data_IF_680617306874
#
_entry.id   IF_680617306874
#
_cell.length_a   1.000
_cell.length_b   1.000
_cell.length_c   1.000
_cell.angle_alpha   90.00
_cell.angle_beta   90.00
_cell.angle_gamma   90.00
#
_symmetry.space_group_name_H-M   'P 1'
#
loop_
_entity.id
_entity.type
_entity.pdbx_description
1 polymer ?
#
# COMPACT_ATOMS: atom_id res chain seq x y z
N UNK A 1 -9.10 10.76 4.23
CA UNK A 1 -10.13 10.81 3.43
C UNK A 1 -9.40 10.32 2.17
N UNK A 2 -10.72 9.92 1.37
CA UNK A 2 -10.67 9.12 0.03
C UNK A 2 -10.67 10.08 -1.24
N UNK A 3 -9.42 10.24 -1.96
CA UNK A 3 -9.60 11.13 -3.30
C UNK A 3 -10.93 10.97 -4.45
N UNK A 4 -11.34 11.89 -4.60
CA UNK A 4 -11.99 12.13 -5.83
C UNK A 4 -12.42 11.05 -6.53
N UNK A 5 -10.79 10.73 -7.77
CA UNK A 5 -10.54 9.53 -8.72
C UNK A 5 -10.54 7.97 -7.71
N UNK A 6 -10.95 8.21 -6.42
CA UNK A 6 -10.72 7.09 -5.60
C UNK A 6 -9.42 5.70 -5.74
N UNK A 7 -9.91 4.78 -6.28
CA UNK A 7 -8.35 3.97 -6.77
C UNK A 7 -7.49 4.11 -8.06
N UNK A 8 -8.26 4.79 -8.98
CA UNK A 8 -7.61 5.06 -9.86
C UNK A 8 -6.35 5.80 -9.60
N UNK A 9 -5.88 6.49 -8.60
CA UNK A 9 -4.72 6.92 -8.00
C UNK A 9 -3.99 6.26 -7.63
N UNK A 10 -4.47 5.02 -6.94
CA UNK A 10 -3.77 4.28 -5.88
C UNK A 10 -3.30 2.93 -7.12
N UNK A 11 -3.30 2.82 -8.35
CA UNK A 11 -3.10 2.24 -9.38
C UNK A 11 -2.60 2.42 -10.60
N UNK A 12 -1.20 3.58 -10.37
CA UNK A 12 -0.38 4.36 -11.45
C UNK A 12 -0.48 3.68 -12.55
N UNK A 13 -0.84 4.10 -13.69
CA UNK A 13 -0.44 3.65 -15.29
C UNK A 13 -1.50 2.97 -15.66
N UNK A 14 -1.66 1.90 -16.41
CA UNK A 14 -2.92 1.51 -17.41
C UNK A 14 -3.55 0.14 -16.58
N UNK A 15 -4.68 0.61 -16.24
CA UNK A 15 -5.62 -0.16 -15.57
C UNK A 15 -6.05 -1.16 -15.52
N UNK A 16 -6.03 -2.04 -15.25
CA UNK A 16 -6.10 -3.56 -15.80
C UNK A 16 -6.96 -4.03 -14.39
N UNK A 17 -8.39 -5.37 -14.66
CA UNK A 17 -9.14 -5.17 -13.78
C UNK A 17 -8.22 -6.27 -12.44
N UNK A 18 -7.29 -7.46 -12.89
CA UNK A 18 -6.19 -8.16 -11.67
C UNK A 18 -5.44 -6.82 -10.79
N UNK A 19 -5.10 -6.34 -11.12
CA UNK A 19 -4.42 -5.29 -10.89
C UNK A 19 -5.44 -4.25 -9.76
N UNK A 20 -5.94 -3.72 -10.26
CA UNK A 20 -7.15 -3.66 -9.30
C UNK A 20 -7.87 -3.82 -7.94
N UNK A 21 -8.04 -5.30 -8.42
CA UNK A 21 -8.35 -6.39 -7.48
C UNK A 21 -7.07 -6.35 -6.79
N UNK A 22 -5.66 -6.73 -7.33
CA UNK A 22 -4.76 -5.92 -5.98
C UNK A 22 -4.69 -5.02 -4.87
N UNK A 23 -4.88 -4.00 -5.79
CA UNK A 23 -5.05 -2.63 -5.26
C UNK A 23 -6.06 -2.71 -3.90
N UNK A 24 -7.75 -3.43 -4.30
CA UNK A 24 -8.47 -3.44 -3.74
C UNK A 24 -8.26 -4.36 -2.21
N UNK A 25 -7.83 -5.71 -2.85
CA UNK A 25 -7.80 -6.71 -1.74
C UNK A 25 -6.58 -6.47 -0.39
N UNK A 26 -5.16 -5.59 -1.10
CA UNK A 26 -4.16 -5.14 -0.47
C UNK A 26 -4.96 -4.08 0.41
N UNK A 27 -5.34 -3.08 0.15
CA UNK A 27 -6.19 -2.08 0.64
C UNK A 27 -7.03 -2.67 2.03
N UNK A 28 -7.84 -3.64 1.76
CA UNK A 28 -8.67 -4.16 3.04
C UNK A 28 -7.30 -4.71 3.90
N UNK A 29 -6.72 -5.51 3.64
CA UNK A 29 -5.39 -6.49 4.15
C UNK A 29 -4.98 -5.17 4.98
N UNK A 30 -4.40 -3.69 4.51
CA UNK A 30 -4.14 -2.83 5.64
C UNK A 30 -5.47 -2.08 6.49
N UNK A 31 -6.51 -1.95 5.86
CA UNK A 31 -7.64 -1.62 6.87
C UNK A 31 -7.71 -2.20 7.56
N UNK A 32 -7.94 -3.64 7.96
CA UNK A 32 -8.16 -4.64 8.78
C UNK A 32 -7.04 -4.27 9.87
N UNK A 33 -5.78 -4.62 9.28
CA UNK A 33 -4.66 -4.78 10.51
C UNK A 33 -4.34 -2.79 11.51
N UNK A 34 -4.99 -1.82 10.67
CA UNK A 34 -4.93 -0.86 11.17
C UNK A 34 -6.09 -0.72 12.31
N UNK A 35 -6.99 -1.04 11.81
CA UNK A 35 -7.85 -1.07 12.65
C UNK A 35 -8.26 -2.17 14.12
N UNK A 36 -7.49 -3.13 13.71
CA UNK A 36 -6.96 -4.08 14.86
C UNK A 36 -6.01 -3.90 15.99
N UNK A 37 -4.87 -2.67 15.32
CA UNK A 37 -3.69 -2.70 16.04
C UNK A 37 -3.61 -0.82 16.93
N UNK A 38 -5.21 -0.33 16.36
CA UNK A 38 -5.91 1.25 17.17
C UNK A 38 -4.67 2.28 16.29
N UNK A 39 -4.76 2.18 15.06
CA UNK A 39 -3.63 3.03 14.01
C UNK A 39 -5.24 3.53 13.00
N UNK A 40 -6.31 2.96 13.10
CA UNK A 40 -7.65 3.36 12.84
C UNK A 40 -7.75 5.07 13.51
N UNK A 41 -8.25 5.92 12.73
CA UNK A 41 -8.45 7.24 13.28
C UNK A 41 -6.94 7.92 13.63
N UNK A 42 -6.25 7.47 14.49
CA UNK A 42 -4.71 7.75 14.35
C UNK A 42 -3.90 8.10 13.40
N UNK A 43 -4.05 7.56 12.23
CA UNK A 43 -3.29 7.70 11.13
C UNK A 43 -3.89 8.43 10.48
N UNK A 44 -3.60 9.41 9.55
CA UNK A 44 -4.80 10.48 8.77
C UNK A 44 -5.18 10.12 7.63
N UNK A 45 -4.05 9.26 7.19
CA UNK A 45 -4.50 8.85 5.39
C UNK A 45 -3.07 7.65 5.57
N UNK A 46 -4.28 6.58 4.76
CA UNK A 46 -3.43 4.93 4.92
C UNK A 46 -4.32 4.35 3.62
N UNK A 47 -2.90 3.62 2.43
CA UNK A 47 -3.65 3.11 1.45
C UNK A 47 -2.75 2.45 1.27
N UNK A 48 -2.38 1.03 0.12
CA UNK A 48 -2.04 0.64 -0.98
C UNK A 48 -2.16 0.93 -2.10
N UNK A 49 -0.83 1.09 -2.87
CA UNK A 49 -0.45 1.32 -4.34
C UNK A 49 0.12 -0.02 -5.14
N UNK A 50 -0.89 -0.39 -6.44
CA UNK A 50 -0.16 -1.43 -7.20
C UNK A 50 0.84 -0.63 -8.19
N UNK A 51 1.94 -0.63 -8.79
CA UNK A 51 2.36 -0.12 -9.87
C UNK A 51 2.30 -0.21 -10.95
N UNK A 52 2.71 -0.18 -12.42
CA UNK A 52 2.71 -0.91 -13.18
C UNK A 52 4.17 -1.05 -14.00
N UNK A 53 4.78 -1.81 -12.64
CA UNK A 53 5.67 -2.41 -12.98
C UNK A 53 5.96 -3.99 -12.56
N UNK A 54 6.14 -4.46 -12.65
CA UNK A 54 6.31 -5.78 -11.72
C UNK A 54 7.79 -6.40 -10.87
N UNK A 55 7.54 -7.00 -10.57
CA UNK A 55 9.09 -7.00 -9.46
C UNK A 55 9.06 -9.09 -9.40
N UNK A 56 10.43 -9.17 -9.35
CA UNK A 56 11.20 -10.83 -9.26
C UNK A 56 10.42 -11.46 -7.72
N UNK A 57 10.13 -12.63 -7.45
CA UNK A 57 9.98 -13.07 -6.50
C UNK A 57 9.55 -14.18 -6.82
N UNK A 58 9.95 -15.08 -5.48
CA UNK A 58 9.09 -16.79 -5.19
C UNK A 58 8.15 -17.22 -4.73
N UNK A 59 7.60 -17.64 -5.64
CA UNK A 59 6.11 -18.47 -5.11
C UNK A 59 5.40 -19.87 -5.46
N UNK A 60 5.71 -20.71 -4.63
CA UNK A 60 5.24 -22.46 -4.54
C UNK A 60 6.85 -22.83 -4.96
N UNK A 61 7.77 -22.30 -5.14
CA UNK A 61 8.94 -22.74 -5.36
C UNK A 61 9.74 -22.46 -6.72
N UNK A 62 8.64 -21.73 -7.03
CA UNK A 62 9.28 -21.28 -8.76
C UNK A 62 8.97 -20.02 -8.49
N UNK A 63 10.15 -19.18 -9.72
CA UNK A 63 10.23 -18.14 -9.41
C UNK A 63 9.11 -17.22 -10.47
N UNK A 64 8.25 -16.09 -9.85
CA UNK A 64 7.55 -15.09 -9.88
C UNK A 64 7.83 -13.75 -10.38
N UNK A 65 6.83 -13.49 -11.48
CA UNK A 65 7.16 -11.72 -11.95
C UNK A 65 5.92 -11.32 -11.86
N UNK A 66 5.46 -11.16 -10.83
CA UNK A 66 4.46 -10.44 -9.98
C UNK A 66 4.55 -8.85 -9.52
N UNK A 67 3.56 -7.92 -9.42
CA UNK A 67 3.23 -6.99 -8.81
C UNK A 67 3.77 -6.30 -7.20
N UNK A 68 4.54 -5.48 -7.22
CA UNK A 68 5.41 -4.81 -5.50
C UNK A 68 3.38 -4.29 -5.33
N UNK A 69 3.18 -4.29 -4.09
CA UNK A 69 2.52 -3.62 -3.33
C UNK A 69 3.12 -2.37 -2.57
N UNK A 70 2.86 -1.31 -2.77
CA UNK A 70 3.50 0.00 -1.77
C UNK A 70 2.23 0.18 -0.83
N UNK A 71 2.74 0.44 0.52
CA UNK A 71 2.01 0.87 2.01
C UNK A 71 2.27 2.23 1.55
N UNK A 72 1.64 3.21 1.53
CA UNK A 72 1.28 4.58 2.23
C UNK A 72 0.76 5.21 3.75
N UNK A 73 1.45 5.63 4.71
CA UNK A 73 0.56 5.83 5.44
C UNK A 73 1.07 7.14 6.62
N UNK A 74 0.31 8.14 6.40
CA UNK A 74 0.56 9.55 6.81
C UNK A 74 -0.24 10.25 7.35
N UNK A 75 0.66 11.41 8.34
CA UNK A 75 0.04 11.86 9.53
C UNK A 75 0.10 13.85 8.78
N UNK A 76 -0.77 14.41 9.19
CA UNK A 76 -0.82 16.01 8.89
C UNK A 76 -1.78 16.68 9.67
N UNK A 77 -0.85 18.06 9.99
CA UNK A 77 -1.95 19.20 10.37
C UNK A 77 -2.45 20.03 9.53
N UNK A 78 -1.75 20.11 8.26
CA UNK A 78 -2.29 21.11 7.04
C UNK A 78 -2.04 20.37 5.74
N UNK A 79 -2.73 21.08 4.67
CA UNK A 79 -2.38 20.78 3.45
C UNK A 79 -0.97 20.42 2.36
N UNK A 80 0.16 21.36 3.55
CA UNK A 80 1.34 21.67 2.64
C UNK A 80 2.49 20.24 3.38
N UNK A 81 2.39 19.81 4.57
CA UNK A 81 3.65 18.86 5.01
C UNK A 81 2.49 17.50 5.50
N UNK A 82 3.50 16.51 5.29
CA UNK A 82 2.85 15.11 5.72
C UNK A 82 4.18 14.49 6.29
N UNK A 83 4.20 13.93 7.79
CA UNK A 83 5.30 12.64 8.42
C UNK A 83 4.42 11.71 7.89
N UNK A 84 5.87 10.74 8.37
CA UNK A 84 5.27 9.20 7.93
C UNK A 84 4.74 8.44 9.01
N UNK A 85 3.87 7.65 9.40
CA UNK A 85 3.35 7.36 10.58
C UNK A 85 4.60 5.97 10.93
N UNK A 86 5.36 6.19 11.58
CA UNK A 86 6.32 4.83 12.51
C UNK A 86 5.48 3.66 12.74
N UNK A 87 4.98 3.11 11.82
CA UNK A 87 4.47 1.80 11.93
C UNK A 87 5.34 1.07 12.59
N UNK A 88 5.06 0.09 13.74
CA UNK A 88 6.05 -1.10 14.03
C UNK A 88 6.52 -1.94 13.14
N UNK A 89 7.48 -2.39 12.96
CA UNK A 89 8.40 -3.02 12.33
C UNK A 89 7.54 -4.44 12.28
N UNK A 90 7.14 -5.01 13.26
CA UNK A 90 6.51 -6.68 13.69
C UNK A 90 5.09 -6.10 13.10
N UNK A 91 4.15 -4.96 13.03
CA UNK A 91 3.30 -5.05 12.30
C UNK A 91 3.62 -4.95 10.68
N UNK A 92 4.40 -4.01 10.56
CA UNK A 92 4.65 -4.43 8.63
C UNK A 92 4.80 -5.89 7.96
N UNK A 93 5.98 -6.84 9.01
CA UNK A 93 5.92 -7.96 8.38
C UNK A 93 4.70 -8.89 9.00
N UNK A 94 3.74 -8.06 9.76
CA UNK A 94 2.81 -9.21 9.77
C UNK A 94 1.80 -9.16 8.24
N UNK A 95 1.77 -7.13 8.55
CA UNK A 95 0.51 -6.93 7.19
C UNK A 95 1.35 -7.60 5.60
N UNK A 96 2.88 -7.54 5.04
CA UNK A 96 3.45 -8.08 4.63
C UNK A 96 3.16 -9.58 4.06
N UNK A 97 3.36 -10.35 5.24
CA UNK A 97 2.99 -11.74 5.18
C UNK A 97 1.71 -12.07 4.71
N UNK A 98 0.80 -11.23 5.20
CA UNK A 98 -0.85 -11.51 5.24
C UNK A 98 -0.82 -10.86 3.19
N UNK A 99 -0.26 -9.77 2.57
CA UNK A 99 -0.50 -9.07 1.40
C UNK A 99 -0.05 -10.08 0.34
N UNK A 100 1.54 -10.80 0.70
CA UNK A 100 1.94 -11.67 -0.21
C UNK A 100 1.53 -13.01 -0.17
N UNK A 101 0.39 -13.70 0.65
CA UNK A 101 0.14 -15.00 0.78
C UNK A 101 -1.09 -14.77 0.49
N UNK A 102 -2.38 -13.85 1.05
CA UNK A 102 -3.61 -13.32 0.30
C UNK A 102 -3.86 -13.08 -0.83
N UNK A 103 -3.01 -11.77 -1.51
CA UNK A 103 -3.01 -11.53 -3.10
C UNK A 103 -2.55 -12.17 -4.04
N UNK A 104 -3.54 -12.36 -4.71
CA UNK A 104 -3.11 -12.63 -6.11
C UNK A 104 -2.71 -12.04 -6.83
N UNK A 105 -1.12 -12.25 -8.00
CA UNK A 105 -0.68 -11.30 -8.83
C UNK A 105 0.54 -10.48 -7.46
N UNK A 106 0.77 -10.87 -6.19
CA UNK A 106 2.02 -9.76 -5.37
C UNK A 106 2.68 -10.78 -5.31
N UNK A 107 3.65 -10.36 -5.01
CA UNK A 107 5.37 -11.14 -4.59
C UNK A 107 5.70 -9.94 -3.62
N UNK A 108 5.87 -8.71 -3.58
CA UNK A 108 6.59 -7.95 -2.84
C UNK A 108 5.74 -7.06 -2.08
N UNK A 109 6.21 -6.49 -0.91
CA UNK A 109 5.86 -5.68 -0.29
C UNK A 109 6.73 -4.26 0.36
N UNK A 110 6.33 -3.26 -0.05
CA UNK A 110 7.12 -1.54 0.14
C UNK A 110 6.47 -1.17 1.05
N UNK A 111 7.13 -0.14 2.16
CA UNK A 111 6.65 0.94 2.55
C UNK A 111 7.48 2.45 2.55
N UNK A 112 6.48 3.15 2.19
CA UNK A 112 6.80 4.47 1.83
C UNK A 112 7.22 5.39 2.50
N UNK A 113 8.14 6.06 2.56
CA UNK A 113 8.57 6.28 4.07
C UNK A 113 9.59 8.28 3.59
N UNK A 114 9.15 8.45 2.11
CA UNK A 114 9.04 9.79 1.84
C UNK A 114 8.20 10.76 2.09
N UNK A 115 9.07 11.69 3.33
CA UNK A 115 7.61 12.63 3.86
C UNK A 115 6.92 14.17 2.46
N UNK A 116 6.35 14.67 2.98
CA UNK A 116 5.64 15.82 2.07
C UNK A 116 6.68 16.78 2.47
N UNK A 117 7.29 17.81 2.06
CA UNK A 117 7.21 18.45 0.29
C UNK A 117 7.78 17.16 -0.74
N UNK A 118 8.84 16.45 0.04
CA UNK A 118 9.67 15.42 -1.35
C UNK A 118 8.74 14.56 -2.32
N UNK A 119 7.64 14.05 -1.24
CA UNK A 119 6.97 13.71 -2.23
C UNK A 119 5.46 13.55 -1.91
N UNK A 120 4.98 13.33 -2.71
CA UNK A 120 3.26 13.99 -3.02
C UNK A 120 2.67 12.85 -1.66
N UNK A 121 1.49 12.46 -1.48
CA UNK A 121 0.53 11.47 -0.44
C UNK A 121 0.10 10.68 -1.34
N UNK A 122 -0.75 10.97 -2.66
CA UNK A 122 -0.81 9.80 -3.62
C UNK A 122 0.51 9.61 -4.83
N UNK A 123 0.19 9.10 -5.68
CA UNK A 123 0.93 7.72 -6.67
C UNK A 123 0.82 8.10 -7.86
N UNK A 124 -0.27 9.21 -8.29
CA UNK A 124 -0.89 8.98 -9.59
C UNK A 124 -0.49 8.18 -10.71
#
# INVERSE_FOLDING_TARGET
>A
PFPGPGLGVRCPGAITRDRLEAVRESDAILREEFARNGLEGKVWQYFTVVPDFKSTGIKNGVRSFDWPVIIRAVNTQDAMSATIEPIPYELLAHITERITSEVNGVNRVLYDVTPKPTGTIEYE
#
